data_IF_847970195358
#
_entry.id   IF_847970195358
#
_cell.length_a   1.000
_cell.length_b   1.000
_cell.length_c   1.000
_cell.angle_alpha   90.00
_cell.angle_beta   90.00
_cell.angle_gamma   90.00
#
_symmetry.space_group_name_H-M   'P 1'
#
loop_
_entity.id
_entity.type
_entity.pdbx_description
1 polymer ?
#
# COMPACT_ATOMS: atom_id res chain seq x y z
N UNK A 1 19.87 16.31 -4.09
CA UNK A 1 20.24 17.47 -2.88
C UNK A 1 21.87 17.17 -2.51
N UNK A 2 22.58 18.27 -2.52
CA UNK A 2 23.68 18.61 -1.87
C UNK A 2 23.67 17.70 -0.63
N UNK A 3 24.02 16.43 -0.11
CA UNK A 3 24.55 15.64 1.48
C UNK A 3 24.64 16.57 2.35
N UNK A 4 25.78 17.33 2.36
CA UNK A 4 26.43 18.22 3.31
C UNK A 4 24.93 19.44 3.72
N UNK A 5 24.90 19.69 2.64
CA UNK A 5 23.53 20.77 2.72
C UNK A 5 22.34 20.74 3.50
N UNK A 6 22.16 18.82 3.61
CA UNK A 6 20.70 18.18 3.85
C UNK A 6 21.16 18.03 5.58
N UNK A 7 22.25 17.35 5.65
CA UNK A 7 22.89 17.39 6.93
C UNK A 7 22.89 18.58 8.23
N UNK A 8 23.56 19.88 7.71
CA UNK A 8 23.25 20.98 7.75
C UNK A 8 22.40 21.41 8.30
N UNK A 9 21.14 21.27 7.59
CA UNK A 9 19.71 21.87 7.99
C UNK A 9 19.13 20.80 9.25
N UNK A 10 19.33 20.03 9.34
CA UNK A 10 18.85 19.09 10.70
C UNK A 10 19.85 19.24 12.01
N UNK A 11 21.23 19.89 12.08
CA UNK A 11 21.87 20.13 13.11
C UNK A 11 21.63 20.95 13.86
N UNK A 12 20.59 21.51 13.92
CA UNK A 12 19.58 22.62 14.95
C UNK A 12 18.41 21.85 15.29
N UNK A 13 18.13 20.77 14.57
CA UNK A 13 16.71 20.23 15.44
C UNK A 13 17.06 19.23 15.76
N UNK A 14 16.09 19.18 16.55
CA UNK A 14 16.15 17.84 17.98
C UNK A 14 15.15 17.04 17.73
N UNK A 15 13.90 17.18 16.93
CA UNK A 15 13.13 16.53 16.64
C UNK A 15 11.78 16.53 15.38
N UNK A 16 12.20 15.79 14.51
CA UNK A 16 11.33 15.55 13.00
C UNK A 16 9.99 15.07 13.77
N UNK A 17 9.52 15.53 12.98
CA UNK A 17 7.34 14.96 12.74
C UNK A 17 7.36 14.14 11.78
N UNK A 18 6.09 13.14 11.83
CA UNK A 18 5.82 12.09 11.33
C UNK A 18 5.70 12.53 9.93
N UNK A 19 4.91 13.85 9.73
CA UNK A 19 5.35 14.14 8.35
C UNK A 19 6.45 14.46 7.48
N UNK A 20 7.47 15.26 8.41
CA UNK A 20 8.80 16.21 7.82
C UNK A 20 9.26 14.21 7.28
N UNK A 21 9.56 13.51 8.30
CA UNK A 21 9.73 12.18 8.31
C UNK A 21 10.04 11.41 6.64
N UNK A 22 8.48 11.37 6.65
CA UNK A 22 7.70 10.92 5.29
C UNK A 22 8.03 11.64 3.94
N UNK A 23 8.07 13.23 4.06
CA UNK A 23 8.67 13.66 2.89
C UNK A 23 10.69 13.43 2.81
N UNK A 24 11.53 12.60 3.98
CA UNK A 24 12.48 12.62 3.41
C UNK A 24 12.82 11.59 2.05
N UNK A 25 13.65 11.31 1.94
CA UNK A 25 14.15 10.68 1.00
C UNK A 25 15.13 9.24 1.92
N UNK A 26 14.24 8.05 1.12
CA UNK A 26 14.62 6.58 2.59
C UNK A 26 16.18 6.19 2.65
N UNK A 27 16.89 6.81 1.90
CA UNK A 27 18.45 6.42 1.87
C UNK A 27 19.17 7.43 2.30
N UNK A 28 18.68 8.73 2.58
CA UNK A 28 19.46 9.54 3.66
C UNK A 28 18.61 9.35 4.97
N UNK A 29 18.49 8.36 4.86
CA UNK A 29 17.65 8.50 7.15
C UNK A 29 18.11 6.89 7.44
N UNK A 30 18.78 6.88 8.83
CA UNK A 30 18.77 5.78 9.14
C UNK A 30 17.86 5.73 10.44
N UNK A 31 16.77 4.98 10.49
CA UNK A 31 15.53 4.61 11.23
C UNK A 31 16.07 4.03 12.75
N UNK A 32 16.22 4.08 13.84
CA UNK A 32 16.87 3.40 14.99
C UNK A 32 15.80 3.31 16.32
N UNK A 33 15.15 2.25 16.44
CA UNK A 33 14.14 2.00 17.27
C UNK A 33 14.27 1.28 18.67
N UNK A 34 14.48 2.18 19.59
CA UNK A 34 15.03 1.75 20.35
C UNK A 34 14.13 1.11 21.84
N UNK A 35 12.74 0.51 21.61
CA UNK A 35 11.92 0.03 22.07
C UNK A 35 12.47 -1.86 22.57
N UNK A 36 11.81 -1.88 23.32
CA UNK A 36 11.91 -3.08 23.45
C UNK A 36 11.49 -4.61 22.34
N UNK A 37 12.74 -5.44 22.02
CA UNK A 37 12.41 -6.75 20.88
C UNK A 37 11.19 -6.98 20.51
N UNK A 38 10.21 -7.48 21.62
CA UNK A 38 8.57 -8.02 21.57
C UNK A 38 7.99 -6.98 21.35
N UNK A 39 7.96 -5.53 21.39
CA UNK A 39 7.01 -4.06 20.67
C UNK A 39 8.08 -3.69 19.44
N UNK A 40 9.59 -4.22 18.66
CA UNK A 40 9.58 -3.96 18.06
C UNK A 40 9.25 -5.00 16.72
N UNK A 41 8.83 -6.29 17.15
CA UNK A 41 8.55 -7.17 16.37
C UNK A 41 7.04 -7.28 16.27
N UNK A 42 6.01 -6.71 17.22
CA UNK A 42 4.71 -6.27 16.87
C UNK A 42 4.71 -5.39 15.83
N UNK A 43 5.48 -4.62 15.49
CA UNK A 43 5.53 -3.68 14.40
C UNK A 43 6.08 -2.45 14.76
N UNK A 44 6.80 -2.23 13.74
CA UNK A 44 7.95 -0.46 13.57
C UNK A 44 7.92 -0.04 12.80
N UNK A 45 8.25 1.17 11.98
CA UNK A 45 8.33 2.06 11.41
C UNK A 45 9.67 0.77 10.07
N UNK A 46 8.87 0.94 8.84
CA UNK A 46 9.61 0.17 7.59
C UNK A 46 11.18 1.00 7.67
N UNK A 47 11.88 0.03 7.44
CA UNK A 47 13.42 -0.37 7.61
C UNK A 47 13.88 0.30 9.10
N UNK A 48 13.23 0.28 9.60
CA UNK A 48 13.93 0.54 11.05
C UNK A 48 15.02 -0.34 11.85
N UNK A 49 15.62 -0.22 12.35
CA UNK A 49 16.37 -1.08 12.99
C UNK A 49 16.06 -0.93 14.55
N UNK A 50 16.17 -2.46 15.01
CA UNK A 50 15.39 -2.33 16.44
C UNK A 50 17.23 -2.63 17.42
N UNK A 51 17.73 -1.26 18.53
CA UNK A 51 19.27 -1.55 19.01
C UNK A 51 18.79 -1.28 20.17
N UNK A 52 19.69 -1.42 20.93
CA UNK A 52 20.20 -1.45 22.79
C UNK A 52 20.27 0.00 23.10
N UNK A 53 19.75 0.65 23.79
CA UNK A 53 19.90 2.24 24.01
C UNK A 53 21.06 2.37 24.74
N UNK A 54 21.37 1.62 25.77
CA UNK A 54 22.17 1.48 26.52
C UNK A 54 23.82 1.33 25.88
N UNK A 55 23.90 0.02 24.77
CA UNK A 55 24.94 0.47 23.68
C UNK A 55 24.86 1.59 23.20
N UNK A 56 23.85 1.76 22.57
CA UNK A 56 23.83 3.49 21.20
C UNK A 56 24.96 4.33 22.36
N UNK A 57 24.52 4.45 23.93
CA UNK A 57 24.93 5.80 24.89
C UNK A 57 26.00 5.06 24.68
N UNK A 58 26.74 4.09 24.65
CA UNK A 58 28.61 4.05 25.23
C UNK A 58 29.35 3.89 23.80
N UNK A 59 28.63 3.88 22.79
CA UNK A 59 28.95 3.94 21.31
C UNK A 59 29.39 2.68 20.80
N UNK A 60 28.51 1.48 20.72
CA UNK A 60 28.38 0.30 20.64
C UNK A 60 28.02 -0.46 19.36
N UNK A 61 27.76 1.13 18.60
CA UNK A 61 27.16 0.97 17.17
C UNK A 61 27.93 1.40 16.53
N UNK A 62 28.20 1.31 14.84
CA UNK A 62 28.74 1.87 14.08
C UNK A 62 27.45 2.22 12.96
N UNK A 63 27.30 3.66 13.35
CA UNK A 63 26.08 4.01 12.72
C UNK A 63 26.71 5.01 11.60
N UNK A 64 25.26 5.26 10.28
CA UNK A 64 26.38 6.62 9.51
C UNK A 64 26.68 7.70 9.73
N UNK A 65 27.80 8.37 9.49
CA UNK A 65 27.91 9.44 9.88
C UNK A 65 27.03 10.72 8.61
N UNK A 66 26.79 10.10 7.22
CA UNK A 66 26.44 10.72 6.82
C UNK A 66 25.15 10.73 6.37
N UNK A 67 24.53 9.98 7.34
CA UNK A 67 23.12 10.16 7.47
C UNK A 67 22.10 10.90 8.49
N UNK A 68 20.87 11.13 8.57
CA UNK A 68 20.11 11.77 9.59
C UNK A 68 19.56 10.15 10.19
N UNK A 69 20.38 10.01 11.34
CA UNK A 69 19.66 9.02 12.48
C UNK A 69 18.10 9.98 13.56
N UNK A 70 17.41 9.01 12.77
CA UNK A 70 16.03 9.31 13.62
C UNK A 70 15.82 8.05 14.94
N UNK A 71 15.70 8.78 15.73
CA UNK A 71 15.58 7.82 17.09
C UNK A 71 14.13 7.59 17.18
N UNK A 72 13.91 6.39 18.05
CA UNK A 72 12.34 6.49 17.96
C UNK A 72 11.96 5.34 18.76
N UNK A 73 11.55 5.87 19.96
CA UNK A 73 10.86 5.37 21.60
C UNK A 73 8.67 5.24 21.33
N UNK A 74 8.56 4.75 22.35
CA UNK A 74 7.03 4.71 22.11
C UNK A 74 6.74 5.86 22.08
N UNK A 75 6.77 7.08 23.03
CA UNK A 75 6.27 8.32 22.82
C UNK A 75 7.00 9.45 22.88
N UNK A 76 8.35 9.44 22.13
CA UNK A 76 9.12 10.18 21.54
C UNK A 76 10.45 11.12 22.90
N UNK A 77 10.04 10.52 24.26
CA UNK A 77 10.15 10.96 25.68
C UNK A 77 12.09 10.56 25.46
N UNK A 78 12.58 9.09 25.74
CA UNK A 78 13.22 8.13 26.12
C UNK A 78 14.25 8.75 24.71
N UNK A 79 14.13 8.96 23.21
CA UNK A 79 14.80 9.04 21.99
C UNK A 79 14.75 10.39 21.75
N UNK A 80 14.44 11.21 22.78
CA UNK A 80 15.07 12.87 22.89
C UNK A 80 16.45 12.87 23.23
N UNK A 81 16.38 12.14 24.43
CA UNK A 81 17.60 12.13 25.08
C UNK A 81 18.93 11.41 24.47
N UNK A 82 18.31 9.94 24.00
CA UNK A 82 19.53 9.66 22.92
C UNK A 82 19.92 10.14 21.76
N UNK A 83 18.70 10.64 21.27
CA UNK A 83 18.96 11.79 20.19
C UNK A 83 19.86 12.93 20.39
N UNK A 84 20.06 13.32 21.45
CA UNK A 84 21.45 14.41 22.43
C UNK A 84 22.41 13.79 22.68
N UNK A 85 22.83 12.77 22.98
CA UNK A 85 24.03 12.30 23.22
C UNK A 85 24.17 11.28 22.37
N UNK A 86 23.56 11.05 20.94
CA UNK A 86 24.52 10.34 19.82
C UNK A 86 25.24 12.35 19.04
N UNK A 87 24.11 13.51 19.47
CA UNK A 87 24.67 14.37 18.76
C UNK A 87 26.11 14.81 19.75
N UNK A 88 25.98 14.45 20.35
CA UNK A 88 27.77 15.15 21.68
C UNK A 88 28.41 13.27 20.79
N UNK A 89 28.25 12.28 20.49
CA UNK A 89 29.25 11.41 19.72
C UNK A 89 29.72 12.05 18.12
N UNK A 90 29.14 12.98 17.61
CA UNK A 90 29.48 13.43 16.44
C UNK A 90 28.42 13.50 15.33
N UNK A 91 27.28 12.87 15.54
CA UNK A 91 26.19 11.86 14.80
C UNK A 91 25.20 13.10 14.51
N UNK A 92 24.32 13.28 13.47
CA UNK A 92 23.38 13.94 13.38
C UNK A 92 21.84 13.12 13.56
N UNK A 93 21.67 13.33 14.55
CA UNK A 93 20.52 12.51 15.29
C UNK A 93 19.89 13.48 15.64
N UNK A 94 18.17 12.70 15.15
CA UNK A 94 16.81 13.65 16.00
C UNK A 94 16.02 12.92 16.69
N UNK A 95 15.14 13.03 17.09
CA UNK A 95 14.18 12.29 17.92
C UNK A 95 12.52 12.35 17.38
N UNK A 96 12.04 11.08 16.92
CA UNK A 96 10.43 11.29 16.62
C UNK A 96 10.06 11.66 17.56
N UNK A 97 9.20 12.77 17.07
CA UNK A 97 8.13 13.51 17.61
C UNK A 97 7.03 12.89 17.69
N UNK A 98 6.42 12.54 19.05
CA UNK A 98 5.55 11.98 19.42
C UNK A 98 5.62 10.37 19.74
N UNK A 99 6.53 9.90 19.07
CA UNK A 99 7.18 8.21 18.65
C UNK A 99 6.70 7.58 17.82
N UNK A 100 6.27 6.04 17.67
CA UNK A 100 6.20 4.76 17.45
C UNK A 100 4.27 5.55 17.50
N UNK A 101 3.83 5.76 18.92
CA UNK A 101 2.85 5.76 19.04
C UNK A 101 1.75 7.40 18.43
N UNK A 102 2.41 8.12 17.78
CA UNK A 102 1.77 9.22 17.12
C UNK A 102 2.27 8.86 15.08
N UNK A 103 3.30 7.99 15.22
CA UNK A 103 3.15 7.70 14.00
C UNK A 103 2.35 6.40 13.41
N UNK A 104 2.33 5.48 14.01
CA UNK A 104 1.07 4.49 14.21
C UNK A 104 -0.40 4.94 14.29
N UNK A 105 -0.89 6.04 14.71
CA UNK A 105 -1.79 7.25 14.89
C UNK A 105 -2.01 7.01 13.48
N UNK A 106 -1.21 8.19 12.86
CA UNK A 106 -1.35 9.15 11.89
C UNK A 106 -1.18 7.84 10.68
N UNK A 107 -0.16 6.96 10.84
CA UNK A 107 -0.61 6.26 9.40
C UNK A 107 -1.90 5.23 9.73
N UNK A 108 -2.83 4.83 10.59
CA UNK A 108 -4.24 4.54 10.55
C UNK A 108 -5.13 5.38 9.96
N UNK A 109 -5.07 6.73 10.82
CA UNK A 109 -5.82 8.17 10.62
C UNK A 109 -5.56 7.90 8.43
N UNK A 110 -4.53 8.01 8.12
CA UNK A 110 -4.46 7.91 6.29
C UNK A 110 -4.86 7.08 5.62
N UNK A 111 -4.77 5.23 6.19
CA UNK A 111 -5.26 4.39 5.69
C UNK A 111 -6.82 4.21 5.60
N UNK A 112 -7.38 5.01 7.02
CA UNK A 112 -9.25 4.90 7.43
C UNK A 112 -9.38 5.88 5.59
N UNK A 113 -8.84 6.96 5.87
CA UNK A 113 -8.90 8.35 4.95
C UNK A 113 -9.05 7.30 3.25
N UNK A 114 -8.17 6.71 2.83
CA UNK A 114 -7.92 6.36 1.69
C UNK A 114 -9.44 5.48 1.54
N UNK A 115 -9.47 4.52 2.26
CA UNK A 115 -9.88 3.98 2.64
C UNK A 115 -11.47 4.40 2.36
N UNK A 116 -11.95 5.11 3.38
CA UNK A 116 -12.97 6.09 2.96
C UNK A 116 -13.26 6.61 1.49
N UNK A 117 -12.24 7.37 0.79
CA UNK A 117 -12.03 7.81 -0.52
C UNK A 117 -12.21 6.46 -1.73
N UNK A 118 -11.88 5.57 -1.24
CA UNK A 118 -12.31 4.20 -2.34
C UNK A 118 -13.67 4.03 -2.20
N UNK A 119 -14.20 3.77 -1.17
CA UNK A 119 -15.43 3.40 -1.03
C UNK A 119 -16.48 4.72 -1.60
N UNK A 120 -16.08 5.47 -1.45
CA UNK A 120 -17.26 6.42 -1.65
C UNK A 120 -16.84 6.69 -3.68
N UNK A 121 -15.20 6.00 -4.52
CA UNK A 121 -15.27 6.33 -5.74
C UNK A 121 -15.87 5.17 -5.79
N UNK A 122 -15.77 4.13 -5.48
CA UNK A 122 -16.43 3.01 -5.77
C UNK A 122 -18.50 3.24 -6.16
N UNK A 123 -18.53 3.52 -4.71
CA UNK A 123 -20.41 4.12 -4.84
C UNK A 123 -20.63 4.46 -6.29
N UNK A 124 -19.87 6.14 -6.51
CA UNK A 124 -19.63 6.59 -7.50
C UNK A 124 -19.61 5.74 -9.10
N UNK A 125 -19.19 5.19 -9.49
CA UNK A 125 -18.81 4.24 -10.54
C UNK A 125 -19.98 3.09 -10.24
N UNK A 126 -20.51 2.54 -9.49
CA UNK A 126 -21.38 1.71 -9.17
C UNK A 126 -22.95 2.17 -9.68
N UNK A 127 -23.61 3.65 -9.22
CA UNK A 127 -24.30 4.49 -8.91
C UNK A 127 -24.38 4.84 -10.83
N UNK A 128 -22.95 5.34 -11.42
CA UNK A 128 -23.02 5.65 -12.85
C UNK A 128 -23.61 4.59 -13.63
N UNK A 129 -23.24 2.94 -13.19
CA UNK A 129 -23.80 2.10 -14.04
C UNK A 129 -25.07 1.81 -13.97
N UNK A 130 -25.77 2.23 -12.44
CA UNK A 130 -27.39 1.84 -12.45
C UNK A 130 -28.31 2.91 -12.77
N UNK A 131 -27.38 4.38 -13.26
CA UNK A 131 -27.91 5.81 -13.93
C UNK A 131 -27.73 5.77 -14.98
N UNK A 132 -26.54 6.37 -14.90
CA UNK A 132 -26.27 7.15 -16.34
C UNK A 132 -26.11 6.11 -17.38
N UNK A 133 -25.46 4.62 -17.20
CA UNK A 133 -25.21 3.91 -18.25
C UNK A 133 -26.28 3.37 -18.20
N UNK A 134 -27.19 3.18 -17.55
CA UNK A 134 -27.99 2.07 -17.30
C UNK A 134 -28.19 1.49 -18.83
N UNK A 135 -29.31 2.52 -19.04
CA UNK A 135 -29.93 1.84 -21.07
C UNK A 135 -28.74 1.45 -21.87
N UNK A 136 -27.56 2.43 -21.51
CA UNK A 136 -26.54 1.83 -23.01
C UNK A 136 -25.72 1.08 -22.22
N UNK A 137 -25.60 0.37 -21.53
CA UNK A 137 -25.07 -0.43 -20.88
C UNK A 137 -25.10 -2.00 -20.08
N UNK A 138 -25.68 -1.37 -18.95
CA UNK A 138 -26.67 -2.18 -18.28
C UNK A 138 -27.62 -3.36 -18.80
N UNK A 139 -28.39 -2.42 -19.03
CA UNK A 139 -29.75 -3.46 -19.98
C UNK A 139 -29.23 -4.16 -20.92
N UNK A 140 -28.29 -3.35 -21.43
CA UNK A 140 -27.55 -4.12 -22.89
C UNK A 140 -27.34 -5.27 -22.57
N UNK A 141 -26.71 -5.19 -21.45
CA UNK A 141 -25.58 -6.41 -21.50
C UNK A 141 -26.34 -7.66 -20.49
N UNK A 142 -27.32 -7.47 -19.84
CA UNK A 142 -28.75 -8.03 -19.43
C UNK A 142 -29.68 -8.71 -20.33
N UNK A 143 -29.69 -8.06 -21.09
CA UNK A 143 -30.47 -8.81 -22.10
C UNK A 143 -30.12 -9.43 -23.28
N UNK A 144 -28.30 -9.40 -23.37
CA UNK A 144 -28.02 -9.88 -24.28
C UNK A 144 -27.95 -11.80 -23.28
N UNK A 145 -27.10 -11.31 -22.08
CA UNK A 145 -27.39 -12.97 -21.09
C UNK A 145 -28.65 -13.67 -21.36
N UNK A 146 -29.82 -12.64 -21.13
CA UNK A 146 -31.13 -13.39 -21.25
C UNK A 146 -31.65 -14.14 -22.61
N UNK A 147 -30.78 -12.88 -23.29
CA UNK A 147 -31.83 -13.29 -24.93
C UNK A 147 -30.50 -15.00 -25.70
N UNK A 148 -29.31 -14.88 -24.84
CA UNK A 148 -28.22 -15.87 -25.62
C UNK A 148 -28.20 -16.90 -24.37
N UNK A 149 -28.77 -17.28 -23.07
CA UNK A 149 -29.00 -18.18 -22.25
C UNK A 149 -27.56 -18.15 -21.93
N UNK A 150 -26.69 -17.13 -21.58
CA UNK A 150 -25.18 -17.12 -21.14
C UNK A 150 -24.84 -17.50 -19.82
N UNK A 151 -25.76 -17.58 -18.94
CA UNK A 151 -25.89 -17.47 -17.31
C UNK A 151 -26.93 -18.59 -17.15
N UNK A 152 -27.01 -19.70 -16.44
CA UNK A 152 -27.81 -20.18 -15.87
C UNK A 152 -27.67 -21.10 -14.35
N UNK A 153 -28.63 -21.06 -14.01
CA UNK A 153 -29.04 -21.77 -12.30
C UNK A 153 -27.48 -22.76 -11.87
N UNK A 154 -26.41 -22.36 -11.16
CA UNK A 154 -25.85 -23.57 -10.64
C UNK A 154 -24.34 -22.89 -11.82
N UNK A 155 -24.11 -22.21 -12.65
CA UNK A 155 -22.82 -22.02 -13.51
C UNK A 155 -22.00 -21.53 -12.75
N UNK A 156 -20.60 -22.21 -13.04
CA UNK A 156 -19.53 -21.49 -12.77
C UNK A 156 -18.92 -20.50 -13.50
N UNK A 157 -18.93 -19.12 -13.56
CA UNK A 157 -18.55 -18.22 -14.70
C UNK A 157 -17.39 -17.74 -13.88
N UNK A 158 -16.21 -17.79 -14.87
CA UNK A 158 -14.64 -17.52 -15.33
C UNK A 158 -14.89 -16.07 -15.84
N UNK A 159 -14.21 -15.31 -15.45
CA UNK A 159 -14.16 -13.51 -15.99
C UNK A 159 -12.55 -13.51 -16.26
N UNK A 160 -12.24 -13.26 -17.39
CA UNK A 160 -11.05 -12.93 -17.43
C UNK A 160 -10.38 -11.25 -17.45
N UNK A 161 -9.38 -11.33 -17.29
CA UNK A 161 -9.55 -9.60 -16.47
C UNK A 161 -8.01 -9.12 -17.13
N UNK A 162 -7.81 -8.55 -17.78
CA UNK A 162 -6.50 -8.16 -18.60
C UNK A 162 -6.02 -6.83 -18.10
N UNK A 163 -6.28 -6.43 -17.01
CA UNK A 163 -6.26 -4.96 -16.59
C UNK A 163 -7.01 -4.01 -17.20
N UNK A 164 -7.43 -4.03 -18.27
CA UNK A 164 -7.54 -2.85 -19.34
C UNK A 164 -9.44 -2.33 -18.77
N UNK A 165 -9.87 -1.27 -18.98
CA UNK A 165 -11.13 -1.16 -18.70
C UNK A 165 -12.58 -1.68 -19.10
N UNK A 166 -12.35 -2.32 -20.40
CA UNK A 166 -13.20 -3.22 -20.52
C UNK A 166 -13.56 -4.47 -19.89
N UNK A 167 -12.20 -5.20 -19.16
CA UNK A 167 -12.64 -6.69 -18.75
C UNK A 167 -13.11 -5.96 -17.54
N UNK A 168 -12.47 -4.71 -16.64
CA UNK A 168 -12.94 -4.77 -15.78
C UNK A 168 -14.33 -3.98 -15.51
N UNK A 169 -14.96 -3.32 -16.38
CA UNK A 169 -16.73 -3.27 -16.78
C UNK A 169 -16.79 -4.75 -16.92
N UNK A 170 -16.61 -5.16 -17.39
CA UNK A 170 -17.09 -6.46 -17.54
C UNK A 170 -17.84 -7.49 -16.66
N UNK A 171 -16.63 -7.75 -15.11
CA UNK A 171 -16.28 -7.70 -13.92
C UNK A 171 -17.39 -7.25 -12.58
N UNK A 172 -17.74 -5.91 -13.26
CA UNK A 172 -18.57 -4.92 -12.05
C UNK A 172 -20.34 -5.69 -13.26
N UNK A 173 -20.54 -5.39 -14.32
CA UNK A 173 -21.53 -5.99 -14.76
C UNK A 173 -21.81 -7.43 -14.30
N UNK A 174 -20.88 -8.06 -14.14
CA UNK A 174 -21.14 -9.38 -13.16
C UNK A 174 -21.62 -9.57 -12.14
N UNK A 175 -20.75 -8.90 -11.27
CA UNK A 175 -21.17 -8.81 -9.57
C UNK A 175 -22.53 -7.99 -9.86
N UNK A 176 -23.35 -7.11 -10.68
CA UNK A 176 -24.34 -6.42 -10.80
C UNK A 176 -25.39 -7.19 -10.79
N UNK A 177 -24.94 -8.08 -11.95
CA UNK A 177 -26.09 -9.41 -12.35
C UNK A 177 -26.47 -10.20 -11.10
N UNK A 178 -25.22 -10.91 -10.50
CA UNK A 178 -25.23 -11.95 -9.40
C UNK A 178 -26.18 -10.97 -8.28
N UNK A 179 -25.92 -9.87 -8.06
CA UNK A 179 -26.66 -9.18 -6.90
C UNK A 179 -28.12 -9.01 -7.19
N UNK A 180 -28.64 -8.93 -8.27
CA UNK A 180 -30.05 -9.32 -8.68
C UNK A 180 -30.39 -9.95 -9.37
N UNK A 181 -29.80 -11.00 -9.90
CA UNK A 181 -29.87 -12.12 -10.12
C UNK A 181 -31.54 -13.06 -9.33
N UNK A 182 -32.15 -13.87 -10.46
CA UNK A 182 -33.53 -14.62 -9.21
C UNK A 182 -32.61 -16.14 -9.55
N UNK A 183 -31.26 -16.74 -9.53
CA UNK A 183 -31.48 -18.23 -9.22
C UNK A 183 -29.70 -17.63 -9.18
N UNK A 184 -28.88 -18.68 -8.21
CA UNK A 184 -27.38 -18.72 -7.75
C UNK A 184 -26.44 -19.07 -9.34
N UNK A 185 -25.47 -18.60 -9.05
CA UNK A 185 -23.93 -18.98 -10.06
C UNK A 185 -23.50 -18.13 -9.59
N UNK A 186 -21.92 -18.81 -9.66
CA UNK A 186 -20.57 -18.21 -8.93
C UNK A 186 -19.67 -17.62 -9.62
N UNK A 187 -19.33 -16.77 -9.56
CA UNK A 187 -18.10 -15.91 -10.30
C UNK A 187 -16.43 -16.13 -9.63
N UNK A 188 -15.90 -16.69 -10.83
CA UNK A 188 -14.14 -16.21 -10.68
C UNK A 188 -13.46 -15.20 -11.54
N UNK A 189 -12.39 -14.44 -10.86
CA UNK A 189 -12.30 -13.12 -11.57
C UNK A 189 -10.91 -14.08 -12.12
N UNK A 190 -10.20 -14.01 -12.76
CA UNK A 190 -9.06 -14.39 -13.70
C UNK A 190 -7.85 -13.57 -13.71
N UNK A 191 -6.75 -13.63 -14.09
CA UNK A 191 -6.10 -12.42 -14.65
C UNK A 191 -4.68 -13.52 -14.85
N UNK A 192 -4.98 -14.05 -16.24
CA UNK A 192 -3.60 -14.15 -16.79
C UNK A 192 -2.18 -13.54 -16.46
N UNK A 193 -1.01 -13.89 -15.91
CA UNK A 193 0.44 -13.16 -16.12
C UNK A 193 1.24 -13.51 -17.03
N UNK A 194 1.42 -13.08 -18.06
CA UNK A 194 2.14 -13.46 -19.10
C UNK A 194 3.74 -12.89 -18.64
N UNK A 195 4.04 -12.67 -17.77
CA UNK A 195 5.41 -12.23 -17.07
C UNK A 195 5.09 -10.30 -16.80
N UNK A 196 4.06 -9.37 -16.40
CA UNK A 196 3.82 -8.20 -16.17
C UNK A 196 5.04 -7.57 -15.77
N UNK A 197 5.59 -6.39 -15.84
CA UNK A 197 6.52 -5.74 -15.04
C UNK A 197 5.75 -4.95 -13.32
N UNK A 198 6.26 -5.57 -12.57
CA UNK A 198 5.73 -5.10 -11.22
C UNK A 198 4.59 -3.82 -11.21
N UNK A 199 5.22 -2.60 -12.22
CA UNK A 199 4.25 -1.29 -12.23
C UNK A 199 2.75 -1.79 -12.63
N UNK A 200 2.84 -2.34 -14.09
CA UNK A 200 1.34 -3.19 -14.53
C UNK A 200 0.86 -4.27 -13.26
N UNK A 201 1.24 -5.25 -13.10
CA UNK A 201 0.57 -5.89 -12.01
C UNK A 201 0.19 -5.20 -10.94
N UNK A 202 0.76 -4.11 -10.10
CA UNK A 202 0.60 -3.29 -9.32
C UNK A 202 -0.82 -2.62 -9.70
N UNK A 203 -1.28 -1.60 -10.88
CA UNK A 203 -1.90 -1.32 -11.30
C UNK A 203 -3.26 -2.17 -11.45
N UNK A 204 -2.90 -3.26 -11.75
CA UNK A 204 -3.95 -3.87 -12.02
C UNK A 204 -4.22 -4.43 -10.51
N UNK A 205 -4.13 -4.94 -9.96
CA UNK A 205 -4.37 -5.33 -8.58
C UNK A 205 -5.17 -3.89 -7.78
N UNK A 206 -4.44 -3.02 -7.68
CA UNK A 206 -5.19 -1.89 -7.23
C UNK A 206 -6.31 -1.37 -7.65
N UNK A 207 -6.99 -1.38 -9.17
CA UNK A 207 -7.78 -1.42 -9.56
C UNK A 207 -8.89 -2.46 -9.51
N UNK A 208 -8.53 -3.96 -9.62
CA UNK A 208 -9.02 -4.87 -8.67
C UNK A 208 -9.85 -4.74 -7.11
N UNK A 209 -8.96 -4.36 -6.32
CA UNK A 209 -9.39 -4.07 -4.84
C UNK A 209 -9.80 -3.04 -4.67
N UNK A 210 -9.48 -1.24 -5.60
CA UNK A 210 -11.08 -0.40 -5.53
C UNK A 210 -12.62 -0.71 -6.12
N UNK A 211 -12.26 -1.78 -7.08
CA UNK A 211 -13.66 -2.41 -7.79
C UNK A 211 -14.46 -3.36 -7.24
N UNK A 212 -13.37 -4.07 -5.43
CA UNK A 212 -14.13 -5.35 -4.85
C UNK A 212 -13.99 -6.46 -6.12
N UNK A 213 -12.79 -6.63 -6.76
CA UNK A 213 -13.10 -7.69 -7.32
C UNK A 213 -12.38 -8.81 -7.23
N UNK A 214 -12.39 -10.00 -6.36
CA UNK A 214 -11.31 -10.62 -5.99
C UNK A 214 -10.95 -11.49 -6.98
N UNK A 215 -9.42 -10.89 -7.28
CA UNK A 215 -8.88 -11.68 -8.06
C UNK A 215 -7.75 -12.35 -8.36
N UNK A 216 -7.79 -13.59 -8.93
CA UNK A 216 -6.85 -14.65 -9.04
C UNK A 216 -5.81 -14.85 -10.06
N UNK A 217 -4.43 -14.62 -9.89
CA UNK A 217 -3.21 -14.94 -10.72
C UNK A 217 -3.01 -15.85 -11.27
N UNK A 218 -2.85 -16.32 -12.00
CA UNK A 218 -2.37 -17.45 -12.80
C UNK A 218 -0.89 -17.15 -13.57
N UNK A 219 0.22 -17.82 -13.43
CA UNK A 219 1.40 -17.39 -14.26
C UNK A 219 1.43 -18.14 -15.99
N UNK A 220 1.92 -17.61 -17.10
CA UNK A 220 2.09 -19.03 -17.86
C UNK A 220 3.23 -18.40 -19.10
N UNK A 221 3.79 -19.20 -19.56
CA UNK A 221 5.21 -18.88 -19.80
C UNK A 221 4.90 -18.77 -21.48
N UNK A 222 3.61 -18.00 -22.02
CA UNK A 222 3.84 -18.01 -23.15
C UNK A 222 4.53 -16.91 -24.49
N UNK A 223 4.80 -15.90 -23.73
CA UNK A 223 6.29 -15.28 -23.91
C UNK A 223 7.23 -16.29 -24.36
N UNK A 224 7.48 -16.84 -23.57
CA UNK A 224 9.03 -17.97 -23.32
C UNK A 224 8.68 -18.92 -24.60
N UNK A 225 7.33 -19.71 -24.40
CA UNK A 225 6.91 -20.58 -25.59
C UNK A 225 6.84 -20.07 -26.88
N UNK A 226 6.86 -18.44 -27.15
CA UNK A 226 6.97 -17.84 -28.63
C UNK A 226 8.63 -17.39 -29.48
N UNK A 227 9.31 -17.00 -28.17
CA UNK A 227 10.69 -16.66 -28.61
C UNK A 227 11.95 -17.81 -28.90
N UNK A 228 11.20 -18.77 -28.55
CA UNK A 228 11.96 -20.52 -28.60
C UNK A 228 11.91 -21.20 -30.28
N UNK A 229 10.80 -20.36 -31.08
CA UNK A 229 10.86 -20.88 -32.49
C UNK A 229 11.70 -19.92 -33.67
#
# INVERSE_FOLDING_TARGET
>A
MDMTAFIDAWKTKQEITVEELAALPENEVELVDIRDEVAFERGSLPGAQNLNPLELQQGGYDLPEDKLIVCICMWGKISLGLAQNLRQQGYTAVSLQGGYALWLQRKLERETAEAAEDEERLKRIEGSLRKKFKHKISTKFVEAVCKFDLVRPGDKIAICISGGKDSMLMAKLFQELKRHNKFPFELVFLCMDPGYNEMNRRIIEENAKLLHVPLTFFSTDIFESVFHV
#
